data_IF_466312707972
#
_entry.id   IF_466312707972
#
_cell.length_a   1.000
_cell.length_b   1.000
_cell.length_c   1.000
_cell.angle_alpha   90.00
_cell.angle_beta   90.00
_cell.angle_gamma   90.00
#
_symmetry.space_group_name_H-M   'P 1'
#
loop_
_entity.id
_entity.type
_entity.pdbx_description
1 polymer ?
#
# COMPACT_ATOMS: atom_id res chain seq x y z
N UNK A 1 -25.99 -8.60 12.83
CA UNK A 1 -27.30 -8.41 13.26
C UNK A 1 -28.31 -7.87 12.04
N UNK A 2 -29.46 -8.44 12.43
CA UNK A 2 -30.41 -7.81 11.30
C UNK A 2 -30.63 -6.57 11.74
N UNK A 3 -31.24 -5.67 11.03
CA UNK A 3 -32.06 -4.14 11.45
C UNK A 3 -33.58 -4.78 12.26
N UNK A 4 -34.25 -4.14 12.30
CA UNK A 4 -35.80 -3.67 13.12
C UNK A 4 -36.73 -4.31 11.55
N UNK A 5 -36.55 -4.22 10.78
CA UNK A 5 -37.29 -4.76 9.54
C UNK A 5 -37.23 -5.91 9.07
N UNK A 6 -35.79 -6.49 9.56
CA UNK A 6 -35.47 -7.84 9.11
C UNK A 6 -35.04 -8.18 7.38
N UNK A 7 -34.71 -6.91 6.73
CA UNK A 7 -34.37 -6.69 5.64
C UNK A 7 -33.18 -6.73 5.25
N UNK A 8 -32.44 -6.15 6.00
CA UNK A 8 -30.97 -5.79 6.37
C UNK A 8 -30.08 -6.63 7.29
N UNK A 9 -29.01 -7.50 7.10
CA UNK A 9 -27.91 -8.02 7.68
C UNK A 9 -26.76 -6.50 8.04
N UNK A 10 -26.64 -6.50 9.34
CA UNK A 10 -25.71 -5.38 9.73
C UNK A 10 -24.11 -6.42 9.98
N UNK A 11 -23.26 -6.10 9.61
CA UNK A 11 -22.19 -6.54 10.05
C UNK A 11 -20.87 -5.58 11.02
N UNK A 12 -20.54 -5.40 11.86
CA UNK A 12 -19.48 -4.68 12.78
C UNK A 12 -18.67 -5.61 12.86
N UNK A 13 -17.06 -4.92 12.66
CA UNK A 13 -15.65 -5.30 12.14
C UNK A 13 -14.81 -4.49 12.52
N UNK A 14 -14.14 -4.63 13.69
CA UNK A 14 -12.81 -4.07 13.92
C UNK A 14 -12.18 -3.65 12.60
N UNK A 15 -12.20 -2.58 12.37
CA UNK A 15 -11.15 -1.69 11.36
C UNK A 15 -9.80 -2.01 11.94
N UNK A 16 -8.76 -2.13 11.10
CA UNK A 16 -7.56 -2.44 11.24
C UNK A 16 -6.64 -1.87 10.52
N UNK A 17 -5.83 -1.24 11.23
CA UNK A 17 -4.34 -0.86 9.95
C UNK A 17 -3.64 -1.93 9.59
N UNK A 18 -2.39 -1.90 8.68
CA UNK A 18 -1.32 -2.97 8.58
C UNK A 18 -0.49 -3.60 9.61
N UNK A 19 -0.32 -3.19 10.54
CA UNK A 19 0.30 -3.75 11.71
C UNK A 19 -0.90 -4.28 12.51
N UNK A 20 -2.12 -4.73 12.32
CA UNK A 20 -3.32 -5.37 12.95
C UNK A 20 -3.76 -4.75 13.69
N UNK A 21 -3.71 -3.63 14.32
CA UNK A 21 -3.81 -1.92 15.55
C UNK A 21 -5.51 -2.15 14.84
N UNK A 22 -6.02 -1.61 15.88
CA UNK A 22 -7.97 -1.70 15.82
C UNK A 22 -8.02 -0.24 15.58
N UNK A 23 -7.97 0.57 14.61
CA UNK A 23 -8.22 1.98 14.04
C UNK A 23 -9.46 2.41 14.22
N UNK A 24 -9.96 1.57 14.42
CA UNK A 24 -11.63 2.04 14.15
C UNK A 24 -12.59 1.56 14.06
N UNK A 25 -14.13 1.18 13.80
CA UNK A 25 -14.99 0.27 13.75
C UNK A 25 -15.42 0.13 11.57
N UNK A 26 -15.31 -1.04 11.06
CA UNK A 26 -16.39 -1.26 9.78
C UNK A 26 -18.14 -1.57 10.30
N UNK A 27 -18.80 -0.81 9.67
CA UNK A 27 -19.92 -1.39 9.28
C UNK A 27 -20.66 -1.63 7.88
N UNK A 28 -21.04 -2.60 7.66
CA UNK A 28 -21.29 -3.13 6.71
C UNK A 28 -22.48 -3.57 6.59
N UNK A 29 -23.55 -3.09 5.79
CA UNK A 29 -24.96 -3.54 5.45
C UNK A 29 -25.42 -4.01 4.39
N UNK A 30 -25.75 -5.43 4.30
CA UNK A 30 -26.29 -6.50 3.62
C UNK A 30 -27.39 -6.18 3.21
N UNK A 31 -28.07 -6.41 1.96
CA UNK A 31 -29.73 -6.45 1.63
C UNK A 31 -29.89 -8.11 1.91
N UNK A 32 -30.85 -8.49 3.29
CA UNK A 32 -30.85 -9.79 3.56
C UNK A 32 -32.27 -9.71 3.21
N UNK A 33 -32.83 -11.19 2.83
CA UNK A 33 -34.31 -12.05 2.92
C UNK A 33 -34.14 -13.35 3.38
N UNK A 34 -34.91 -13.62 4.01
CA UNK A 34 -35.00 -15.14 4.39
C UNK A 34 -34.79 -15.98 3.95
N UNK A 35 -33.96 -17.13 4.62
CA UNK A 35 -33.44 -18.24 3.81
C UNK A 35 -31.66 -17.50 2.91
N UNK A 36 -31.47 -16.30 2.78
CA UNK A 36 -29.70 -16.31 2.12
C UNK A 36 -29.19 -16.94 3.44
N UNK A 37 -27.78 -17.11 3.07
CA UNK A 37 -26.63 -17.42 3.84
C UNK A 37 -25.89 -16.43 4.43
N UNK A 38 -26.42 -16.71 5.27
CA UNK A 38 -26.05 -15.37 6.69
C UNK A 38 -24.31 -15.40 6.87
N UNK A 39 -23.43 -16.62 6.75
CA UNK A 39 -22.19 -16.85 6.79
C UNK A 39 -21.45 -16.61 5.84
N UNK A 40 -22.22 -16.61 4.85
CA UNK A 40 -21.51 -16.12 2.95
C UNK A 40 -21.52 -14.46 3.41
N UNK A 41 -22.32 -13.86 3.82
CA UNK A 41 -22.36 -12.43 3.74
C UNK A 41 -21.09 -11.99 4.79
N UNK A 42 -21.22 -12.62 6.34
CA UNK A 42 -20.18 -12.55 7.10
C UNK A 42 -18.90 -12.69 6.86
N UNK A 43 -18.72 -13.76 6.23
CA UNK A 43 -17.30 -14.03 5.41
C UNK A 43 -17.01 -12.56 4.58
N UNK A 44 -17.57 -12.42 3.70
CA UNK A 44 -17.72 -11.50 2.78
C UNK A 44 -17.44 -9.93 3.47
N UNK A 45 -17.43 -9.76 4.39
CA UNK A 45 -17.12 -8.53 5.36
C UNK A 45 -16.03 -8.91 5.84
N UNK A 46 -15.41 -9.68 6.41
CA UNK A 46 -14.21 -10.29 6.78
C UNK A 46 -13.35 -9.59 5.30
N UNK A 47 -13.63 -10.53 4.39
CA UNK A 47 -12.83 -10.22 2.97
C UNK A 47 -12.58 -8.91 3.02
N UNK A 48 -13.59 -8.00 2.99
CA UNK A 48 -13.68 -6.30 2.67
C UNK A 48 -12.89 -5.63 3.88
N UNK A 49 -12.69 -6.40 5.86
CA UNK A 49 -12.25 -5.61 6.20
C UNK A 49 -10.42 -5.78 5.98
N UNK A 50 -10.49 -7.22 5.37
CA UNK A 50 -8.92 -7.57 5.44
C UNK A 50 -8.29 -6.82 4.14
N UNK A 51 -8.87 -6.51 3.37
CA UNK A 51 -9.15 -5.61 2.27
C UNK A 51 -8.10 -4.48 2.63
N UNK A 52 -8.95 -3.64 3.47
CA UNK A 52 -8.87 -2.26 3.80
C UNK A 52 -7.58 -2.41 4.80
N UNK A 53 -7.83 -3.72 5.86
CA UNK A 53 -6.19 -3.35 6.74
C UNK A 53 -5.31 -3.51 5.53
N UNK A 54 -4.83 -3.89 4.53
CA UNK A 54 -3.60 -3.49 3.61
C UNK A 54 -3.48 -1.71 3.15
N UNK A 55 -4.99 -1.44 3.37
CA UNK A 55 -4.86 0.28 2.56
C UNK A 55 -4.49 1.22 3.88
N UNK A 56 -4.33 1.23 5.24
CA UNK A 56 -4.76 1.99 6.34
C UNK A 56 -3.30 1.59 7.27
N UNK A 57 -1.86 2.40 7.08
CA UNK A 57 -0.99 2.80 7.91
C UNK A 57 -1.14 2.59 9.20
N UNK A 58 -2.00 3.72 10.06
CA UNK A 58 -2.33 4.16 11.08
C UNK A 58 -3.61 4.80 11.32
N UNK A 59 -4.53 5.35 12.77
CA UNK A 59 -5.73 5.80 12.48
C UNK A 59 -5.43 7.13 11.68
N UNK A 60 -4.44 7.96 11.81
CA UNK A 60 -4.40 9.74 11.00
C UNK A 60 -4.58 9.33 9.76
N UNK A 61 -3.67 8.13 9.04
CA UNK A 61 -3.82 8.15 7.27
C UNK A 61 -5.49 7.52 6.93
N UNK A 62 -6.46 7.61 7.96
CA UNK A 62 -7.76 7.78 7.21
C UNK A 62 -8.12 8.74 7.07
N UNK A 63 -7.66 10.12 7.41
CA UNK A 63 -8.16 11.61 7.01
C UNK A 63 -6.87 12.12 5.95
N UNK A 64 -5.70 11.17 5.46
CA UNK A 64 -5.45 11.84 4.36
C UNK A 64 -6.14 11.85 3.34
N UNK A 65 -5.71 13.15 2.34
CA UNK A 65 -6.39 12.85 1.41
C UNK A 65 -5.75 12.01 -0.25
N UNK A 66 -7.21 11.90 -0.50
CA UNK A 66 -7.11 10.78 -1.60
C UNK A 66 -7.57 11.42 -3.10
N UNK A 67 -6.63 11.52 -4.02
CA UNK A 67 -5.31 11.23 -4.08
C UNK A 67 -4.51 12.26 -3.21
N UNK A 68 -3.58 12.27 -2.45
CA UNK A 68 -2.92 13.64 -1.83
C UNK A 68 -2.50 14.56 -2.22
N UNK A 69 -2.11 15.08 -3.51
CA UNK A 69 -2.17 16.22 -4.20
C UNK A 69 -3.17 15.88 -4.92
N UNK A 70 -4.17 16.80 -5.05
CA UNK A 70 -5.09 16.68 -5.81
C UNK A 70 -5.13 16.60 -7.42
N UNK A 71 -4.04 16.45 -7.87
CA UNK A 71 -3.85 16.57 -9.43
C UNK A 71 -2.75 14.75 -9.69
N UNK A 72 -2.46 14.02 -8.79
CA UNK A 72 -1.74 13.09 -8.98
C UNK A 72 -2.65 11.92 -9.32
N UNK A 73 -2.10 10.96 -10.61
CA UNK A 73 -2.48 9.85 -11.11
C UNK A 73 -2.69 8.73 -10.31
N UNK A 74 -4.10 8.49 -9.71
CA UNK A 74 -4.53 7.24 -9.14
C UNK A 74 -4.00 5.67 -9.93
N UNK A 75 -3.92 6.09 -10.93
CA UNK A 75 -3.89 4.85 -12.21
C UNK A 75 -2.61 4.42 -12.80
N UNK A 76 -1.37 5.06 -12.02
CA UNK A 76 -0.30 4.85 -12.91
C UNK A 76 0.25 2.96 -12.31
N UNK A 77 1.25 3.11 -13.59
CA UNK A 77 2.26 1.65 -13.93
C UNK A 77 2.69 1.04 -12.67
N UNK A 78 3.11 2.31 -11.63
CA UNK A 78 3.86 2.47 -10.18
C UNK A 78 2.99 1.95 -9.44
N UNK A 79 1.30 2.02 -9.64
CA UNK A 79 0.08 1.60 -8.42
C UNK A 79 -0.07 0.13 -8.98
N UNK A 80 -0.08 -0.42 -10.20
CA UNK A 80 -0.35 -1.37 -10.26
C UNK A 80 1.19 -3.01 -10.08
N UNK A 81 1.80 -1.97 -9.91
CA UNK A 81 3.28 -2.64 -9.19
C UNK A 81 2.97 -3.05 -8.01
N UNK A 82 2.69 -1.60 -7.33
CA UNK A 82 2.68 -2.19 -6.11
C UNK A 82 1.44 -2.93 -5.43
N UNK A 83 -0.17 -3.31 -6.29
CA UNK A 83 -0.96 -3.75 -6.38
C UNK A 83 -0.26 -5.58 -6.18
N UNK A 84 0.13 -5.43 -7.09
CA UNK A 84 0.93 -7.08 -7.90
C UNK A 84 1.69 -7.55 -6.58
N UNK A 85 2.84 -6.87 -5.75
CA UNK A 85 3.61 -6.94 -4.86
C UNK A 85 3.22 -7.24 -3.86
N UNK A 86 2.13 -6.19 -3.01
CA UNK A 86 1.62 -6.09 -1.81
C UNK A 86 0.77 -7.61 -1.75
N UNK A 87 -0.11 -7.96 -2.82
CA UNK A 87 -0.61 -9.17 -3.22
C UNK A 87 0.07 -10.97 -3.28
N UNK A 88 0.88 -10.40 -3.40
CA UNK A 88 2.20 -11.37 -3.78
C UNK A 88 3.13 -11.86 -2.18
N UNK A 89 3.04 -10.77 -1.64
CA UNK A 89 4.15 -11.09 -0.79
C UNK A 89 3.27 -10.45 0.69
N UNK A 90 2.51 -11.16 1.22
CA UNK A 90 1.73 -11.07 2.12
C UNK A 90 2.37 -10.56 3.55
N UNK A 91 3.89 -11.10 3.78
CA UNK A 91 4.82 -10.33 4.93
C UNK A 91 4.82 -8.85 4.70
N UNK A 92 4.87 -8.01 3.88
CA UNK A 92 5.06 -6.74 3.69
C UNK A 92 3.96 -6.15 3.62
N UNK A 93 3.91 -5.06 4.76
CA UNK A 93 2.85 -4.08 5.42
C UNK A 93 2.98 -3.12 4.62
N UNK A 94 4.08 -2.19 4.02
CA UNK A 94 3.68 -1.15 2.84
C UNK A 94 4.55 -0.90 2.00
N UNK A 95 4.50 -0.96 0.96
CA UNK A 95 4.93 -0.59 -0.25
C UNK A 95 5.19 0.75 -0.80
N UNK A 96 6.12 1.32 -1.12
CA UNK A 96 5.81 2.86 -1.66
C UNK A 96 6.83 3.03 -2.68
N UNK A 97 6.56 3.27 -3.76
CA UNK A 97 7.42 4.20 -4.77
C UNK A 97 7.50 5.17 -5.52
N UNK A 98 8.41 6.00 -4.86
CA UNK A 98 9.38 7.26 -5.18
C UNK A 98 9.69 7.03 -6.34
N UNK A 99 9.45 8.21 -7.46
CA UNK A 99 9.84 8.41 -8.45
C UNK A 99 9.73 9.91 -8.70
N UNK A 100 10.45 10.62 -9.86
CA UNK A 100 10.60 11.94 -10.42
C UNK A 100 9.28 11.50 -11.58
N UNK A 101 8.16 12.22 -12.12
CA UNK A 101 7.46 12.34 -13.17
C UNK A 101 8.63 13.18 -14.18
N UNK A 102 8.31 12.65 -15.43
CA UNK A 102 8.61 13.19 -16.93
C UNK A 102 8.88 14.99 -16.72
N UNK A 103 7.68 15.34 -16.37
CA UNK A 103 7.92 17.03 -16.22
C UNK A 103 8.18 17.78 -14.56
N UNK A 104 8.86 17.07 -14.04
CA UNK A 104 8.75 17.45 -12.56
C UNK A 104 10.29 17.56 -12.50
N UNK A 105 10.72 17.96 -11.00
CA UNK A 105 12.44 17.99 -10.89
C UNK A 105 12.12 17.31 -8.97
N UNK A 106 11.15 16.46 -8.93
CA UNK A 106 11.05 16.22 -7.73
C UNK A 106 10.32 14.57 -7.67
N UNK A 107 10.77 13.92 -6.74
CA UNK A 107 10.18 12.41 -6.42
C UNK A 107 9.04 12.49 -5.62
N UNK A 108 8.31 12.09 -6.56
CA UNK A 108 6.72 11.69 -5.53
C UNK A 108 6.61 10.76 -5.27
N UNK A 109 5.75 10.11 -4.97
CA UNK A 109 4.93 8.51 -4.42
C UNK A 109 4.02 8.39 -5.69
N UNK A 110 4.43 7.93 -6.57
CA UNK A 110 4.06 7.34 -7.74
C UNK A 110 3.33 6.15 -7.89
N UNK A 111 3.22 5.11 -6.49
CA UNK A 111 2.12 4.22 -6.64
C UNK A 111 2.56 4.08 -4.66
N UNK A 112 1.42 3.68 -4.18
CA UNK A 112 1.42 3.02 -2.78
C UNK A 112 0.17 2.22 -2.39
N UNK A 113 0.95 1.42 -1.72
CA UNK A 113 -0.83 0.76 -0.82
C UNK A 113 -1.65 1.71 0.54
N UNK A 114 -1.09 2.53 0.60
CA UNK A 114 -0.86 3.61 1.86
C UNK A 114 -1.76 4.60 1.68
N UNK A 115 -2.26 5.28 0.06
CA UNK A 115 -2.33 6.48 -0.67
C UNK A 115 -1.61 7.11 -0.70
N UNK A 116 -1.50 8.96 -0.43
CA UNK A 116 -0.35 9.65 -0.17
C UNK A 116 0.21 9.54 -1.73
N UNK A 117 -0.63 9.33 -3.00
CA UNK A 117 -0.26 9.44 -4.12
C UNK A 117 0.10 10.95 -4.59
N UNK A 118 1.34 11.31 -4.99
CA UNK A 118 1.54 12.31 -5.29
C UNK A 118 2.10 13.47 -3.74
N UNK A 119 2.40 12.47 -3.16
CA UNK A 119 3.28 13.50 -2.26
C UNK A 119 4.81 13.44 -2.27
N UNK A 120 5.58 14.73 -2.26
CA UNK A 120 6.66 14.97 -2.60
C UNK A 120 7.54 14.23 -1.49
N UNK A 121 8.31 13.34 -1.52
CA UNK A 121 9.58 12.93 -0.99
C UNK A 121 10.16 14.15 -0.17
N UNK A 122 10.40 13.79 0.73
CA UNK A 122 11.22 14.49 1.90
C UNK A 122 12.76 14.17 1.63
N UNK A 123 13.45 14.61 2.98
CA UNK A 123 15.20 15.00 2.97
C UNK A 123 15.53 13.50 3.04
N UNK A 124 14.63 13.24 3.73
CA UNK A 124 15.51 11.43 4.10
C UNK A 124 15.33 10.26 2.53
N UNK A 125 14.46 10.51 2.48
CA UNK A 125 13.60 9.75 1.06
C UNK A 125 14.90 10.41 -0.23
N UNK A 126 15.16 11.83 -0.73
CA UNK A 126 16.11 11.96 -1.78
C UNK A 126 17.52 11.78 -1.10
N UNK A 127 17.56 11.68 0.14
CA UNK A 127 19.21 11.36 1.20
C UNK A 127 19.41 9.46 0.06
N UNK A 128 18.53 8.98 0.66
CA UNK A 128 18.53 7.57 -0.11
C UNK A 128 18.76 7.70 -2.10
N UNK A 129 18.04 8.41 -2.45
CA UNK A 129 18.21 8.66 -3.77
C UNK A 129 19.58 8.99 -4.13
N UNK A 130 20.17 10.23 -3.75
CA UNK A 130 21.49 11.06 -4.36
C UNK A 130 22.57 10.01 -4.04
N UNK A 131 22.47 9.31 -2.64
CA UNK A 131 23.98 8.31 -2.07
C UNK A 131 23.86 6.75 -2.26
N UNK A 132 22.72 6.00 -2.63
CA UNK A 132 22.63 4.99 -2.63
C UNK A 132 22.44 4.15 -1.35
N UNK A 133 22.74 5.10 -0.14
CA UNK A 133 23.11 4.56 1.09
C UNK A 133 21.58 4.32 1.35
N UNK A 134 21.00 3.36 1.55
CA UNK A 134 19.46 2.78 2.50
C UNK A 134 19.18 3.38 3.92
N UNK A 135 17.83 4.01 4.42
CA UNK A 135 17.24 4.19 5.66
C UNK A 135 16.87 2.80 6.27
N UNK A 136 17.10 3.25 7.31
CA UNK A 136 16.80 1.48 8.15
C UNK A 136 15.73 2.22 9.11
N UNK A 137 15.22 1.32 9.35
CA UNK A 137 14.44 2.55 10.46
C UNK A 137 13.29 1.80 11.53
N UNK A 138 13.38 1.62 12.90
CA UNK A 138 12.31 1.12 13.76
C UNK A 138 11.25 2.20 13.42
N UNK A 139 9.85 1.88 13.48
CA UNK A 139 8.98 3.12 13.36
C UNK A 139 8.84 3.51 14.72
N UNK A 140 7.94 4.74 15.12
CA UNK A 140 7.93 5.39 16.27
C UNK A 140 7.06 3.85 17.66
N UNK A 141 6.65 3.30 17.05
CA UNK A 141 5.87 2.44 17.67
C UNK A 141 6.18 1.15 17.92
N UNK A 142 7.47 0.91 17.67
CA UNK A 142 8.37 -0.16 17.41
C UNK A 142 8.07 -1.42 17.20
N UNK A 143 6.99 -1.42 15.83
CA UNK A 143 6.15 -2.54 15.30
C UNK A 143 6.33 -3.17 13.95
N UNK A 144 7.05 -1.86 13.61
CA UNK A 144 7.28 -2.11 11.91
C UNK A 144 9.01 -1.44 11.91
N UNK A 145 9.83 -2.57 10.94
CA UNK A 145 11.11 -2.05 10.17
C UNK A 145 11.11 -1.85 8.59
N UNK A 146 11.34 -0.28 8.45
CA UNK A 146 11.22 -0.12 7.58
C UNK A 146 12.72 -0.12 6.85
N UNK A 147 13.13 -0.28 5.30
CA UNK A 147 13.87 -0.30 4.77
C UNK A 147 13.46 0.79 3.48
N UNK A 148 14.18 1.74 3.43
CA UNK A 148 13.95 3.12 2.16
C UNK A 148 15.22 2.33 1.76
N UNK A 149 14.73 2.13 0.59
CA UNK A 149 16.15 1.13 -0.92
C UNK A 149 16.08 2.63 -2.28
N UNK A 150 17.41 2.68 -2.67
CA UNK A 150 17.55 3.33 -3.85
C UNK A 150 16.72 2.49 -5.12
N UNK A 151 15.94 3.02 -5.89
CA UNK A 151 15.44 1.82 -6.89
C UNK A 151 15.88 2.51 -8.54
N UNK A 152 16.34 1.70 -8.63
CA UNK A 152 16.94 1.48 -10.41
C UNK A 152 15.35 1.00 -11.23
N UNK A 153 15.47 1.61 -12.52
CA UNK A 153 14.98 0.62 -13.60
C UNK A 153 15.75 -0.56 -13.97
N UNK A 154 15.68 -1.04 -14.92
CA UNK A 154 15.84 -2.57 -15.10
C UNK A 154 17.18 -2.56 -15.87
N UNK A 155 17.56 -1.36 -16.13
CA UNK A 155 18.97 -1.17 -16.96
C UNK A 155 19.75 -0.73 -15.95
N UNK A 156 19.44 -0.30 -14.86
CA UNK A 156 20.19 0.23 -13.68
C UNK A 156 20.39 1.69 -13.21
N UNK A 157 20.03 2.50 -14.27
CA UNK A 157 19.74 4.04 -14.18
C UNK A 157 18.96 3.93 -12.98
N UNK A 158 19.21 5.35 -11.96
CA UNK A 158 18.78 5.42 -10.90
C UNK A 158 17.64 6.31 -10.96
N UNK A 159 16.14 5.50 -10.58
CA UNK A 159 14.67 6.74 -10.94
C UNK A 159 14.43 7.26 -10.07
N UNK A 160 14.76 6.84 -8.17
CA UNK A 160 14.13 7.39 -7.18
C UNK A 160 14.50 6.59 -6.01
N UNK A 161 13.31 6.15 -5.00
CA UNK A 161 13.10 5.35 -4.12
C UNK A 161 12.13 4.27 -3.69
N UNK A 162 12.63 3.14 -2.87
CA UNK A 162 11.32 2.34 -2.74
C UNK A 162 11.40 2.19 -0.99
N UNK A 163 10.19 2.33 -0.19
CA UNK A 163 9.96 2.21 0.71
C UNK A 163 9.26 0.84 0.81
N UNK A 164 9.94 -0.30 1.64
CA UNK A 164 9.59 -1.54 1.86
C UNK A 164 9.37 -2.36 3.38
N UNK A 165 8.30 -2.12 4.03
CA UNK A 165 8.07 -2.00 5.41
C UNK A 165 7.49 -3.65 5.65
N UNK A 166 8.04 -3.98 6.45
CA UNK A 166 7.45 -5.09 7.30
C UNK A 166 7.23 -5.23 8.39
N UNK A 167 6.48 -6.37 9.27
CA UNK A 167 6.32 -6.26 10.92
C UNK A 167 7.59 -6.90 11.52
N UNK A 168 7.80 -5.77 12.62
CA UNK A 168 8.96 -5.86 13.24
C UNK A 168 8.54 -6.38 14.83
N UNK A 169 9.66 -6.96 15.09
CA UNK A 169 9.88 -7.48 17.26
C UNK A 169 10.61 -6.97 17.49
N UNK A 170 10.87 -6.53 18.60
CA UNK A 170 12.45 -6.43 19.94
C UNK A 170 13.31 -7.36 19.35
N UNK A 171 14.39 -7.60 18.91
CA UNK A 171 14.96 -8.90 18.70
C UNK A 171 15.25 -9.19 17.05
N UNK A 172 14.13 -8.90 16.63
CA UNK A 172 14.13 -9.25 15.05
C UNK A 172 15.41 -9.11 14.52
N UNK A 173 15.68 -9.88 13.41
CA UNK A 173 17.21 -9.13 12.75
C UNK A 173 16.88 -8.45 11.46
N UNK A 174 17.27 -7.35 11.67
CA UNK A 174 17.29 -6.24 10.85
C UNK A 174 18.23 -6.29 9.81
N UNK A 175 18.73 -7.19 9.81
CA UNK A 175 19.79 -7.59 8.47
C UNK A 175 18.82 -8.37 7.76
N UNK A 176 18.71 -9.27 7.89
CA UNK A 176 17.42 -10.61 7.22
C UNK A 176 16.69 -9.70 6.72
N UNK A 177 16.01 -8.86 7.45
CA UNK A 177 14.66 -8.02 7.36
C UNK A 177 15.01 -7.28 5.64
N UNK A 178 15.97 -6.68 5.95
CA UNK A 178 16.77 -5.81 5.13
C UNK A 178 17.65 -6.46 3.61
N UNK A 179 17.92 -7.76 3.88
CA UNK A 179 17.95 -8.65 3.08
C UNK A 179 17.05 -9.32 2.09
N UNK A 180 15.87 -9.02 2.94
CA UNK A 180 14.79 -9.58 2.34
C UNK A 180 14.06 -8.63 0.95
N UNK A 181 14.24 -7.07 1.88
CA UNK A 181 13.63 -6.35 1.19
C UNK A 181 14.24 -5.78 -0.30
N UNK A 182 15.45 -6.21 -0.36
CA UNK A 182 16.66 -5.91 -1.08
C UNK A 182 16.19 -7.15 -2.33
N UNK A 183 15.48 -7.85 -2.00
CA UNK A 183 15.30 -9.27 -3.18
C UNK A 183 13.83 -8.55 -3.71
N UNK A 184 12.91 -8.44 -3.06
CA UNK A 184 11.85 -7.58 -3.26
C UNK A 184 12.10 -6.50 -4.17
N UNK A 185 12.91 -5.23 -3.76
CA UNK A 185 13.59 -4.54 -4.86
C UNK A 185 13.69 -4.87 -5.88
N UNK A 186 14.68 -5.77 -6.50
CA UNK A 186 15.56 -6.33 -7.61
C UNK A 186 14.63 -7.02 -8.24
N UNK A 187 13.27 -8.03 -7.64
CA UNK A 187 12.27 -8.15 -8.48
C UNK A 187 11.36 -6.97 -9.52
N UNK A 188 11.54 -6.15 -8.00
CA UNK A 188 10.46 -4.87 -8.73
C UNK A 188 11.22 -4.55 -9.93
N UNK A 189 12.40 -3.90 -9.51
CA UNK A 189 13.42 -3.17 -10.71
C UNK A 189 13.44 -3.81 -12.22
N UNK A 190 13.83 -5.14 -12.36
CA UNK A 190 12.86 -5.94 -13.64
C UNK A 190 11.95 -5.75 -14.11
N UNK A 191 11.36 -5.28 -13.70
CA UNK A 191 9.53 -4.95 -14.06
C UNK A 191 9.96 -2.92 -14.53
N UNK A 192 10.63 -2.62 -13.89
CA UNK A 192 10.76 -0.87 -14.50
C UNK A 192 11.48 -0.97 -15.90
N UNK A 193 11.07 -0.37 -16.85
CA UNK A 193 11.85 -0.07 -17.77
C UNK A 193 12.29 1.01 -18.20
N UNK A 194 12.10 1.98 -17.52
CA UNK A 194 12.22 3.31 -17.24
C UNK A 194 11.52 4.48 -16.37
N UNK A 195 11.93 5.54 -15.80
CA UNK A 195 11.32 5.88 -15.01
C UNK A 195 10.40 6.63 -15.78
N UNK A 196 9.87 6.72 -16.71
CA UNK A 196 8.44 7.65 -17.58
C UNK A 196 7.43 6.40 -17.29
N UNK A 197 7.53 5.19 -17.63
CA UNK A 197 6.93 4.20 -17.84
C UNK A 197 6.07 4.05 -16.70
N UNK A 198 6.92 4.09 -14.99
CA UNK A 198 5.82 4.50 -13.96
C UNK A 198 4.53 5.49 -13.73
N UNK A 199 4.97 6.20 -14.86
CA UNK A 199 3.76 7.19 -14.81
C UNK A 199 2.57 6.80 -15.93
N UNK A 200 2.86 6.40 -16.75
CA UNK A 200 1.98 5.52 -17.89
C UNK A 200 0.56 4.79 -16.99
N UNK A 201 -0.63 5.33 -17.44
CA UNK A 201 -1.67 4.44 -17.11
C UNK A 201 -1.24 2.66 -17.03
N UNK A 202 -1.82 2.37 -15.50
CA UNK A 202 -1.84 0.92 -15.89
C UNK A 202 -2.42 -0.08 -16.89
N UNK A 203 -1.95 -1.13 -17.16
CA UNK A 203 -2.55 -1.24 -18.37
C UNK A 203 -4.03 -2.35 -18.13
N UNK A 204 -5.40 -1.90 -18.64
CA UNK A 204 -6.56 -2.54 -18.34
C UNK A 204 -5.88 -3.98 -17.95
N UNK A 205 -5.99 -4.61 -17.02
CA UNK A 205 -5.50 -5.94 -16.54
C UNK A 205 -5.67 -6.64 -15.24
N UNK A 206 -7.01 -6.96 -15.06
CA UNK A 206 -7.51 -8.07 -13.81
C UNK A 206 -7.29 -7.24 -12.29
N UNK A 207 -7.79 -6.22 -12.26
CA UNK A 207 -7.57 -6.22 -10.94
C UNK A 207 -8.42 -5.07 -10.23
N UNK A 208 -9.14 -4.00 -11.10
CA UNK A 208 -9.74 -2.72 -10.66
C UNK A 208 -11.60 -3.19 -11.10
N UNK A 209 -11.98 -3.61 -10.49
CA UNK A 209 -13.51 -3.78 -10.06
C UNK A 209 -13.76 -2.06 -10.22
N UNK A 210 -14.32 -1.67 -10.98
CA UNK A 210 -15.04 -0.52 -11.20
C UNK A 210 -16.21 -0.91 -11.37
N UNK A 211 -16.60 -0.87 -9.65
CA UNK A 211 -18.20 -0.85 -9.25
C UNK A 211 -18.20 0.94 -8.86
N UNK A 212 -19.19 1.43 -9.62
CA UNK A 212 -19.67 2.59 -9.41
C UNK A 212 -20.72 2.58 -8.42
N UNK A 213 -20.49 2.49 -7.09
CA UNK A 213 -21.49 2.85 -5.45
C UNK A 213 -22.61 3.41 -6.28
#
# INVERSE_FOLDING_TARGET
MLNAAGDRLEVRLPLRDVSSDTVGALRLSYAYRAGADRAALERGAEAIRDRLHRRISHAGNLFDPYPYEPGAPGNTYAQGLVDEFIDRYPDIEILAIHATPPDSDYNIIAGSNIGRLGKKADNDDMRCVFTGKPNLEVNSTGKRFESELQLHDRVGDVIGAVGIVVAYQNGDDKRALHARAEKIRAELEKRIPDSASLFRPAARGAGGGGETW
#
